data_IF_456430772589
#
_entry.id   IF_456430772589
#
_cell.length_a   1.000
_cell.length_b   1.000
_cell.length_c   1.000
_cell.angle_alpha   90.00
_cell.angle_beta   90.00
_cell.angle_gamma   90.00
#
_symmetry.space_group_name_H-M   'P 1'
#
loop_
_entity.id
_entity.type
_entity.pdbx_description
1 polymer ?
#
# COMPACT_ATOMS: atom_id res chain seq x y z
N UNK A 1 14.28 -49.37 -0.67
CA UNK A 1 13.85 -49.00 -2.02
C UNK A 1 13.18 -47.69 -2.08
N UNK A 2 14.00 -46.88 -2.52
CA UNK A 2 13.37 -44.63 -3.32
C UNK A 2 11.82 -44.56 -2.99
N UNK A 3 11.91 -43.65 -2.52
CA UNK A 3 11.40 -42.51 -3.05
C UNK A 3 11.34 -41.26 -2.46
N UNK A 4 12.67 -40.11 -2.80
CA UNK A 4 11.88 -38.97 -2.15
C UNK A 4 10.96 -38.13 -3.04
N UNK A 5 9.97 -38.22 -2.36
CA UNK A 5 8.62 -37.67 -3.14
C UNK A 5 9.10 -36.08 -3.64
N UNK A 6 9.62 -35.74 -4.51
CA UNK A 6 9.25 -35.07 -5.72
C UNK A 6 8.98 -33.26 -4.86
N UNK A 7 9.75 -32.72 -4.63
CA UNK A 7 10.03 -31.31 -4.68
C UNK A 7 8.82 -30.87 -5.97
N UNK A 8 7.73 -31.04 -6.26
CA UNK A 8 6.65 -30.32 -6.97
C UNK A 8 6.52 -28.79 -6.75
N UNK A 9 7.87 -28.08 -7.45
CA UNK A 9 7.70 -26.74 -7.77
C UNK A 9 7.17 -26.10 -8.65
N UNK A 10 5.88 -25.88 -8.36
CA UNK A 10 4.83 -25.13 -8.77
C UNK A 10 5.06 -23.76 -9.15
N UNK A 11 6.14 -23.55 -10.09
CA UNK A 11 6.21 -22.09 -10.17
C UNK A 11 4.76 -22.17 -11.51
N UNK A 12 3.95 -21.38 -10.37
CA UNK A 12 2.83 -21.06 -11.21
C UNK A 12 3.58 -19.71 -11.75
N UNK A 13 4.01 -19.41 -13.27
CA UNK A 13 4.12 -18.29 -13.45
C UNK A 13 2.85 -17.51 -13.49
N UNK A 14 2.31 -16.83 -12.30
CA UNK A 14 1.22 -15.82 -12.75
C UNK A 14 1.79 -14.78 -13.58
N UNK A 15 1.86 -14.84 -14.80
CA UNK A 15 2.08 -13.33 -15.61
C UNK A 15 0.51 -12.86 -15.31
N UNK A 16 0.67 -11.70 -13.59
CA UNK A 16 0.15 -11.01 -13.97
C UNK A 16 0.63 -10.15 -14.42
N UNK A 17 -0.44 -10.25 -16.06
CA UNK A 17 0.16 -8.83 -16.75
C UNK A 17 -0.69 -7.84 -15.19
N UNK A 18 0.27 -7.13 -14.98
CA UNK A 18 0.01 -6.00 -14.22
C UNK A 18 -0.33 -4.97 -14.88
N UNK A 19 -1.79 -5.54 -15.30
CA UNK A 19 -2.89 -4.32 -15.87
C UNK A 19 -3.33 -3.17 -14.20
N UNK A 20 -2.23 -2.84 -13.75
CA UNK A 20 -2.18 -2.12 -12.70
C UNK A 20 -2.30 -0.95 -13.20
N UNK A 21 -3.47 -0.05 -13.31
CA UNK A 21 -3.37 1.16 -13.23
C UNK A 21 -2.77 2.40 -12.47
N UNK A 22 -1.94 1.49 -11.09
CA UNK A 22 -1.51 2.22 -10.35
C UNK A 22 0.09 1.12 -9.69
N UNK A 23 1.01 1.95 -9.77
CA UNK A 23 2.48 1.55 -9.40
C UNK A 23 2.85 2.21 -7.92
N UNK A 24 3.36 0.78 -7.27
CA UNK A 24 3.65 1.43 -5.84
C UNK A 24 5.39 1.24 -5.21
N UNK A 25 5.99 1.88 -4.68
CA UNK A 25 7.36 1.43 -4.00
C UNK A 25 7.63 2.25 -2.86
N UNK A 26 8.47 1.76 -2.42
CA UNK A 26 9.06 0.35 -2.73
C UNK A 26 8.24 -0.69 -1.99
N UNK A 27 8.45 -2.07 -2.37
CA UNK A 27 7.41 -3.10 -2.49
C UNK A 27 7.53 -3.62 -1.10
N UNK A 28 8.76 -3.26 -0.50
CA UNK A 28 8.66 -3.92 1.27
C UNK A 28 10.02 -3.07 1.75
N UNK A 29 10.02 -2.61 2.71
CA UNK A 29 10.53 -1.67 3.90
C UNK A 29 10.89 -2.30 5.01
N UNK A 30 11.95 -1.64 5.93
CA UNK A 30 12.01 -2.02 6.99
C UNK A 30 12.80 -1.04 7.58
N UNK A 31 12.06 -0.42 9.05
CA UNK A 31 12.99 0.48 9.56
C UNK A 31 13.01 0.67 10.92
N UNK A 32 13.99 1.44 11.66
CA UNK A 32 13.73 1.17 13.22
C UNK A 32 12.58 1.82 13.72
N UNK A 33 12.43 1.72 15.09
CA UNK A 33 11.07 2.43 15.75
C UNK A 33 11.28 4.31 15.85
N UNK A 34 10.73 4.61 15.81
CA UNK A 34 10.70 6.51 15.67
C UNK A 34 11.29 6.77 14.49
N UNK A 35 11.49 5.66 13.32
CA UNK A 35 12.25 6.61 11.64
C UNK A 35 10.69 6.58 10.96
N UNK A 36 10.86 7.43 10.00
CA UNK A 36 9.84 7.95 9.11
C UNK A 36 9.95 7.19 7.93
N UNK A 37 8.70 6.30 7.55
CA UNK A 37 8.54 5.60 6.33
C UNK A 37 7.94 6.58 5.42
N UNK A 38 8.44 6.05 4.02
CA UNK A 38 7.50 6.81 2.91
C UNK A 38 7.26 5.96 1.79
N UNK A 39 6.22 5.90 1.75
CA UNK A 39 5.88 4.93 0.26
C UNK A 39 4.96 6.06 -0.77
N UNK A 40 5.69 5.52 -1.96
CA UNK A 40 4.80 6.22 -2.85
C UNK A 40 4.14 5.40 -3.65
N UNK A 41 2.95 6.17 -4.49
CA UNK A 41 2.12 5.47 -5.39
C UNK A 41 1.36 6.18 -6.78
N UNK A 42 2.20 5.65 -7.63
CA UNK A 42 1.54 6.27 -9.43
C UNK A 42 0.65 5.61 -9.62
N UNK A 43 -0.51 6.60 -10.31
CA UNK A 43 -1.56 5.96 -11.05
C UNK A 43 -1.54 6.35 -12.40
N UNK A 44 -1.55 5.66 -13.18
CA UNK A 44 -0.87 5.70 -14.77
C UNK A 44 -2.02 7.04 -15.38
N UNK A 45 -3.36 7.18 -14.56
CA UNK A 45 -4.00 8.70 -15.39
C UNK A 45 -4.01 9.50 -14.33
N UNK A 46 -4.44 10.85 -14.26
CA UNK A 46 -4.61 11.44 -13.30
C UNK A 46 -5.91 10.92 -12.85
N UNK A 47 -6.18 11.08 -11.28
CA UNK A 47 -7.30 11.10 -10.61
C UNK A 47 -7.32 12.08 -9.45
N UNK A 48 -6.99 13.37 -9.91
CA UNK A 48 -7.16 14.83 -8.49
C UNK A 48 -6.59 14.25 -7.56
N UNK A 49 -7.60 14.44 -6.53
CA UNK A 49 -7.37 13.75 -5.06
C UNK A 49 -8.29 12.48 -5.00
N UNK A 50 -8.80 12.13 -5.95
CA UNK A 50 -9.06 10.33 -5.52
C UNK A 50 -8.58 9.61 -5.56
N UNK A 51 -8.09 9.21 -4.80
CA UNK A 51 -6.98 8.11 -3.99
C UNK A 51 -6.95 8.33 -2.49
N UNK A 52 -7.11 6.75 -1.73
CA UNK A 52 -7.13 6.26 -0.97
C UNK A 52 -6.13 5.32 -0.38
N UNK A 53 -5.58 5.10 0.85
CA UNK A 53 -4.44 4.81 1.57
C UNK A 53 -5.61 3.67 2.50
N UNK A 54 -4.75 2.61 2.79
CA UNK A 54 -5.33 1.42 2.92
C UNK A 54 -4.29 0.59 3.91
N UNK A 55 -4.36 0.14 5.38
CA UNK A 55 -3.50 -0.42 5.87
C UNK A 55 -4.22 -2.01 6.41
N UNK A 56 -3.79 -3.03 6.30
CA UNK A 56 -3.83 -4.33 6.37
C UNK A 56 -3.27 -4.89 7.25
N UNK A 57 -2.85 -5.28 8.57
CA UNK A 57 -2.06 -5.58 9.63
C UNK A 57 -2.50 -7.33 9.11
N UNK A 58 -2.13 -8.56 9.65
CA UNK A 58 -1.81 -9.76 9.56
C UNK A 58 -3.09 -10.32 9.70
N UNK A 59 -3.71 -10.95 9.21
CA UNK A 59 -4.84 -11.88 9.22
C UNK A 59 -5.65 -10.86 9.22
N UNK A 60 -5.93 -9.67 8.98
CA UNK A 60 -7.31 -8.42 9.38
C UNK A 60 -8.07 -8.47 8.05
N UNK A 61 -8.80 -7.93 8.04
CA UNK A 61 -9.32 -7.07 6.81
C UNK A 61 -8.54 -5.76 6.93
N UNK A 62 -8.52 -5.09 5.70
CA UNK A 62 -8.16 -3.94 5.49
C UNK A 62 -9.39 -2.61 6.07
N UNK A 63 -8.45 -1.64 6.50
CA UNK A 63 -9.04 -0.33 7.04
C UNK A 63 -8.10 0.71 6.07
N UNK A 64 -9.70 2.10 5.86
CA UNK A 64 -9.21 3.08 5.39
C UNK A 64 -8.36 3.81 6.58
N UNK A 65 -7.22 4.32 5.84
CA UNK A 65 -6.26 4.90 6.37
C UNK A 65 -6.22 6.62 6.18
N UNK A 66 -6.33 7.16 5.22
CA UNK A 66 -6.28 8.37 4.46
C UNK A 66 -7.04 7.85 2.75
N UNK A 67 -8.53 9.03 2.94
CA UNK A 67 -8.99 9.70 1.77
C UNK A 67 -9.27 10.92 1.30
N UNK A 68 -9.22 11.18 -0.05
CA UNK A 68 -8.91 11.93 -0.71
C UNK A 68 -7.72 12.56 -0.96
N UNK A 69 -6.80 11.98 -0.63
CA UNK A 69 -5.34 12.20 -0.85
C UNK A 69 -4.63 12.24 0.70
N UNK A 70 -5.10 12.82 1.39
CA UNK A 70 -4.86 13.64 2.28
C UNK A 70 -5.57 13.73 3.51
N UNK A 71 -6.72 13.37 3.55
CA UNK A 71 -8.04 13.44 4.72
C UNK A 71 -7.04 11.93 5.69
N UNK A 72 -7.17 11.93 7.03
CA UNK A 72 -7.28 10.26 7.46
C UNK A 72 -8.27 10.93 8.12
N UNK A 73 -8.82 8.75 7.87
CA UNK A 73 -9.83 8.31 8.84
C UNK A 73 -9.92 8.53 9.82
N UNK A 74 -11.12 8.44 10.48
CA UNK A 74 -11.44 8.53 11.90
C UNK A 74 -10.48 7.27 12.81
N UNK A 75 -10.25 8.22 13.95
CA UNK A 75 -8.63 7.28 14.42
C UNK A 75 -7.24 7.02 14.20
N UNK A 76 -7.31 7.28 12.97
CA UNK A 76 -6.21 7.15 12.67
C UNK A 76 -4.86 8.10 13.41
N UNK A 77 -3.85 7.92 13.84
CA UNK A 77 -2.82 8.47 14.36
C UNK A 77 -2.43 10.17 13.51
N UNK A 78 -2.17 11.25 14.29
CA UNK A 78 -1.73 12.61 13.55
C UNK A 78 -0.37 11.97 12.69
N UNK A 79 0.33 11.21 12.95
CA UNK A 79 1.49 10.39 12.65
C UNK A 79 1.44 9.99 11.17
N UNK A 80 0.26 9.58 10.39
CA UNK A 80 0.00 9.35 9.10
C UNK A 80 -0.51 10.63 8.36
N UNK A 81 0.48 10.91 7.00
CA UNK A 81 0.14 11.48 6.37
C UNK A 81 0.28 11.26 4.69
N UNK A 82 -1.14 12.10 4.27
CA UNK A 82 -1.21 11.42 2.45
C UNK A 82 -0.97 12.76 1.82
N UNK A 83 -0.20 12.93 0.78
CA UNK A 83 0.27 14.27 0.14
C UNK A 83 0.17 13.81 -1.36
N UNK A 84 -0.25 14.64 -2.39
CA UNK A 84 -0.07 14.59 -3.71
C UNK A 84 -1.40 14.70 -4.48
N UNK A 85 -1.41 14.49 -5.49
CA UNK A 85 -2.77 14.88 -6.75
C UNK A 85 -2.30 14.53 -8.07
N UNK A 86 -3.44 14.52 -8.89
CA UNK A 86 -3.12 14.11 -10.63
C UNK A 86 -2.62 12.31 -10.26
N UNK A 87 -1.21 12.11 -10.47
CA UNK A 87 -1.22 11.22 -10.71
C UNK A 87 0.21 10.57 -9.91
N UNK A 88 0.75 11.25 -9.04
CA UNK A 88 2.05 11.28 -7.96
C UNK A 88 1.08 11.39 -6.57
N UNK A 89 1.37 10.48 -5.65
CA UNK A 89 0.86 10.51 -4.23
C UNK A 89 1.86 9.78 -3.16
N UNK A 90 1.70 10.10 -1.93
CA UNK A 90 3.05 9.63 -0.94
C UNK A 90 2.02 9.95 0.54
N UNK A 91 2.39 8.25 1.21
CA UNK A 91 2.06 8.27 2.48
C UNK A 91 3.24 8.20 3.07
N UNK A 92 2.98 9.08 4.48
CA UNK A 92 3.80 9.46 5.21
C UNK A 92 3.40 8.90 6.95
N UNK A 93 4.64 7.87 6.91
CA UNK A 93 4.21 7.64 8.61
C UNK A 93 5.38 8.03 9.20
N UNK A 94 5.69 9.36 10.05
CA UNK A 94 6.35 10.33 11.05
C UNK A 94 6.32 9.13 12.15
N UNK A 95 7.60 8.84 12.63
CA UNK A 95 7.73 8.35 14.18
C UNK A 95 6.76 6.96 14.44
N UNK A 96 7.53 5.86 13.33
CA UNK A 96 7.03 4.39 13.35
C UNK A 96 7.12 3.66 14.50
N UNK A 97 5.78 3.55 14.81
CA UNK A 97 4.98 2.04 16.06
C UNK A 97 5.02 0.64 15.65
N UNK A 98 5.62 -0.01 16.77
CA UNK A 98 5.46 -1.29 17.06
C UNK A 98 4.11 -2.16 15.67
N UNK A 99 3.29 -1.54 16.25
CA UNK A 99 1.69 -1.79 15.49
C UNK A 99 1.77 -1.15 13.92
N UNK A 100 1.92 0.05 13.47
CA UNK A 100 2.85 -0.06 11.97
C UNK A 100 3.01 -0.62 11.13
N UNK A 101 3.46 -2.04 11.66
CA UNK A 101 3.75 -2.94 11.29
C UNK A 101 2.57 -3.60 10.01
N UNK A 102 2.68 -3.48 8.85
CA UNK A 102 1.45 -3.61 8.25
C UNK A 102 1.44 -3.98 7.01
N UNK A 103 0.68 -4.51 6.20
CA UNK A 103 0.71 -4.35 4.56
C UNK A 103 0.19 -2.48 4.10
N UNK A 104 0.54 -1.90 3.21
CA UNK A 104 -0.09 -1.21 2.83
C UNK A 104 -0.37 -0.57 1.12
N UNK A 105 -1.66 -0.07 0.68
CA UNK A 105 -2.02 -0.43 -0.32
C UNK A 105 -2.41 0.94 -0.78
N UNK A 106 -2.46 1.21 -2.05
CA UNK A 106 -3.31 3.04 -2.55
C UNK A 106 -4.07 2.34 -3.67
N UNK A 107 -5.13 2.93 -3.51
CA UNK A 107 -6.21 2.90 -4.63
C UNK A 107 -6.88 4.09 -5.38
N UNK A 108 -6.76 4.09 -6.43
CA UNK A 108 -7.21 5.34 -7.10
C UNK A 108 -8.97 5.31 -7.17
N UNK A 109 -9.65 6.08 -7.19
CA UNK A 109 -11.48 5.80 -7.31
C UNK A 109 -11.33 6.55 -8.53
N UNK A 110 -12.62 6.55 -9.46
CA UNK A 110 -13.16 7.31 -10.19
C UNK A 110 -13.76 8.49 -9.89
N UNK A 111 -13.59 9.56 -9.88
CA UNK A 111 -14.29 10.64 -9.89
C UNK A 111 -15.68 10.37 -10.76
N UNK A 112 -17.19 10.65 -10.18
CA UNK A 112 -18.21 10.44 -10.79
C UNK A 112 -18.03 11.70 -12.17
N UNK A 113 -17.93 11.34 -13.29
CA UNK A 113 -17.88 12.38 -14.38
C UNK A 113 -19.43 12.31 -15.12
#
# INVERSE_FOLDING_TARGET
METPASFLCLLLLWTTAVTGETTQAPASLSFSLGETATLSCRSSESVGSYLAWYQQKAEQVPRLLIHSASTRAGGVPVRFSGTGSGTDFTLTISSLEPEDAAVYYCQPFKSWS
#
